data_IF_837402974444
#
_entry.id   IF_837402974444
#
_cell.length_a   1.000
_cell.length_b   1.000
_cell.length_c   1.000
_cell.angle_alpha   90.00
_cell.angle_beta   90.00
_cell.angle_gamma   90.00
#
_symmetry.space_group_name_H-M   'P 1'
#
loop_
_entity.id
_entity.type
_entity.pdbx_description
1 polymer ?
#
# COMPACT_ATOMS: atom_id res chain seq x y z
N UNK A 1 10.32 -12.66 -5.29
CA UNK A 1 10.07 -11.35 -6.49
C UNK A 1 11.60 -10.27 -5.80
N UNK A 2 11.79 -10.21 -4.94
CA UNK A 2 12.87 -9.01 -4.82
C UNK A 2 14.70 -10.02 -5.00
N UNK A 3 14.34 -10.92 -5.41
CA UNK A 3 16.14 -11.50 -5.93
C UNK A 3 16.50 -10.91 -7.32
N UNK A 4 15.68 -10.58 -7.88
CA UNK A 4 15.52 -10.51 -9.63
C UNK A 4 16.11 -8.76 -9.45
N UNK A 5 15.80 -8.28 -8.67
CA UNK A 5 15.95 -6.85 -8.93
C UNK A 5 16.60 -6.01 -7.67
N UNK A 6 16.98 -6.50 -7.00
CA UNK A 6 18.06 -6.17 -5.89
C UNK A 6 16.98 -5.40 -4.84
N UNK A 7 15.70 -5.70 -5.00
CA UNK A 7 14.69 -4.76 -3.83
C UNK A 7 14.00 -3.77 -4.81
N UNK A 8 14.16 -3.55 -6.20
CA UNK A 8 13.92 -2.07 -6.67
C UNK A 8 12.36 -1.97 -7.21
N UNK A 9 11.86 -3.18 -7.08
CA UNK A 9 10.66 -3.75 -7.94
C UNK A 9 9.92 -3.86 -6.81
N UNK A 10 10.64 -4.03 -5.28
CA UNK A 10 9.58 -3.84 -4.22
C UNK A 10 8.98 -2.37 -3.98
N UNK A 11 10.13 -1.56 -4.12
CA UNK A 11 9.80 0.08 -4.38
C UNK A 11 9.21 0.19 -5.48
N UNK A 12 8.42 -0.08 -6.40
CA UNK A 12 7.94 0.43 -7.63
C UNK A 12 6.24 -0.26 -7.13
N UNK A 13 6.60 -1.14 -6.85
CA UNK A 13 4.85 -2.14 -5.87
C UNK A 13 4.90 -1.25 -5.06
N UNK A 14 5.50 -0.85 -3.92
CA UNK A 14 5.02 -0.38 -2.91
C UNK A 14 4.54 1.44 -3.13
N UNK A 15 4.40 2.19 -4.52
CA UNK A 15 4.33 3.20 -4.86
C UNK A 15 2.97 2.62 -5.50
N UNK A 16 2.94 1.89 -6.33
CA UNK A 16 1.49 1.59 -7.34
C UNK A 16 0.52 0.73 -6.48
N UNK A 17 0.77 0.48 -5.38
CA UNK A 17 -0.44 -0.21 -4.27
C UNK A 17 -1.10 1.18 -4.27
N UNK A 18 -0.57 2.29 -3.67
CA UNK A 18 -1.75 3.33 -3.22
C UNK A 18 -2.05 4.18 -4.09
N UNK A 19 -1.74 4.06 -5.71
CA UNK A 19 -2.35 4.08 -6.87
C UNK A 19 -3.79 2.94 -6.92
N UNK A 20 -3.51 2.11 -6.54
CA UNK A 20 -4.51 1.38 -6.71
C UNK A 20 -5.81 1.22 -5.71
N UNK A 21 -5.33 1.66 -4.32
CA UNK A 21 -5.79 2.19 -3.23
C UNK A 21 -7.08 3.06 -3.31
N UNK A 22 -5.94 4.23 -4.14
CA UNK A 22 -6.97 5.58 -4.95
C UNK A 22 -8.05 5.26 -6.06
N UNK A 23 -7.70 4.92 -6.61
CA UNK A 23 -8.68 3.72 -8.11
C UNK A 23 -9.77 3.21 -7.58
N UNK A 24 -9.89 2.64 -5.86
CA UNK A 24 -10.81 1.73 -5.50
C UNK A 24 -11.26 2.47 -4.24
N UNK A 25 -11.24 3.96 -4.42
CA UNK A 25 -11.66 5.09 -3.46
C UNK A 25 -10.67 5.49 -1.93
N UNK A 26 -10.05 4.70 -1.82
CA UNK A 26 -9.25 4.89 -0.68
C UNK A 26 -7.99 5.96 -0.91
N UNK A 27 -7.11 5.97 0.09
CA UNK A 27 -6.00 6.88 0.34
C UNK A 27 -4.92 6.79 -0.41
N UNK A 28 -4.04 7.48 -1.30
CA UNK A 28 -3.14 7.36 -1.80
C UNK A 28 -1.87 7.75 -1.15
N UNK A 29 -1.53 6.28 -0.19
CA UNK A 29 -0.35 6.77 0.45
C UNK A 29 1.20 6.28 -0.16
N UNK A 30 1.21 5.79 -1.58
CA UNK A 30 1.87 5.79 -2.38
C UNK A 30 3.66 5.93 -2.06
N UNK A 31 3.23 7.56 -1.70
CA UNK A 31 4.98 7.90 -1.55
C UNK A 31 5.10 7.32 -0.22
N UNK A 32 4.08 7.91 1.06
CA UNK A 32 4.34 7.13 1.97
C UNK A 32 5.07 5.47 1.98
N UNK A 33 4.43 5.02 1.52
CA UNK A 33 5.04 3.51 1.46
C UNK A 33 6.48 3.14 1.11
N UNK A 34 6.97 4.40 0.05
CA UNK A 34 8.46 4.38 -0.69
C UNK A 34 9.34 5.22 0.42
N UNK A 35 8.74 5.61 0.92
CA UNK A 35 9.94 6.41 2.56
C UNK A 35 10.07 5.17 3.21
N UNK A 36 8.90 4.79 3.41
CA UNK A 36 8.99 3.62 4.32
C UNK A 36 9.65 2.40 3.97
N UNK A 37 9.53 1.90 3.08
CA UNK A 37 10.73 1.27 2.24
C UNK A 37 11.70 1.69 2.14
N UNK A 38 11.98 2.54 1.76
CA UNK A 38 13.77 2.92 1.51
C UNK A 38 14.18 2.89 3.59
N UNK A 39 13.45 3.66 4.17
CA UNK A 39 14.13 3.45 6.00
C UNK A 39 14.00 1.88 6.26
N UNK A 40 13.98 0.75 5.54
CA UNK A 40 13.72 -0.37 6.21
C UNK A 40 12.48 -0.78 6.76
N UNK A 41 11.73 0.04 7.02
CA UNK A 41 10.13 -0.17 7.87
C UNK A 41 9.32 -0.82 6.43
N UNK A 42 9.65 -1.45 5.38
CA UNK A 42 8.85 -2.13 4.03
C UNK A 42 8.02 -3.27 4.57
N UNK A 43 8.20 -3.82 5.88
CA UNK A 43 7.01 -4.73 6.65
C UNK A 43 6.06 -4.21 6.74
N UNK A 44 5.80 -2.99 7.63
CA UNK A 44 4.87 -1.43 7.91
C UNK A 44 4.11 -1.77 6.84
N UNK A 45 4.54 -1.39 5.48
CA UNK A 45 3.62 -1.24 4.21
C UNK A 45 2.39 -2.28 4.31
N UNK A 46 2.73 -3.34 4.58
CA UNK A 46 1.42 -4.59 4.07
C UNK A 46 0.26 -4.59 5.47
N UNK A 47 0.69 -3.96 6.43
CA UNK A 47 0.08 -4.01 7.67
C UNK A 47 -1.17 -2.21 6.84
N UNK A 48 -0.25 -1.31 6.71
CA UNK A 48 -0.98 -0.33 6.27
C UNK A 48 -2.04 -0.36 4.89
N UNK A 49 -1.35 -0.79 3.98
CA UNK A 49 -1.95 -1.30 3.16
C UNK A 49 -3.53 -2.34 2.71
N UNK A 50 -3.35 -3.17 3.89
CA UNK A 50 -4.16 -4.05 4.81
C UNK A 50 -5.43 -3.23 5.44
N UNK A 51 -4.53 -2.57 5.81
CA UNK A 51 -5.75 -1.42 7.44
C UNK A 51 -6.46 -0.81 5.70
N UNK A 52 -6.03 -0.11 5.07
CA UNK A 52 -6.52 0.99 3.68
C UNK A 52 -7.90 0.27 3.14
N UNK A 53 -7.47 -1.28 2.95
CA UNK A 53 -7.74 -1.93 1.82
C UNK A 53 -9.00 -2.33 2.38
N UNK A 54 -9.56 -2.54 3.95
CA UNK A 54 -10.08 -3.09 5.25
C UNK A 54 -11.35 -1.89 5.09
N UNK A 55 -10.96 -0.85 4.54
CA UNK A 55 -11.97 0.46 4.24
C UNK A 55 -12.91 0.59 3.83
N UNK A 56 -12.18 0.19 2.64
CA UNK A 56 -12.53 0.08 1.46
C UNK A 56 -13.50 -1.17 1.23
N UNK A 57 -13.19 -2.34 1.72
CA UNK A 57 -13.67 -3.47 1.88
C UNK A 57 -15.05 -3.45 3.05
N UNK A 58 -14.60 -3.01 4.28
CA UNK A 58 -16.07 -2.94 4.88
C UNK A 58 -16.87 -1.99 4.15
N UNK A 59 -17.73 -2.89 4.13
CA UNK A 59 -18.94 -1.90 2.91
C UNK A 59 -19.45 -0.66 3.81
N UNK A 60 -20.30 0.56 2.52
CA UNK A 60 -21.09 1.02 2.93
C UNK A 60 -22.26 0.30 3.10
N UNK A 61 -22.29 -0.43 3.99
CA UNK A 61 -23.26 -1.50 4.35
C UNK A 61 -23.56 -1.26 6.12
N UNK A 62 -22.59 -1.32 7.16
CA UNK A 62 -23.26 -1.26 8.34
C UNK A 62 -24.21 -0.11 8.39
N UNK A 63 -24.93 0.43 7.93
CA UNK A 63 -26.14 1.32 8.33
C UNK A 63 -25.84 2.04 9.44
N UNK A 64 -25.82 3.59 8.91
CA UNK A 64 -26.01 4.68 10.07
C UNK A 64 -26.26 5.48 9.18
#
# INVERSE_FOLDING_TARGET
VSIVTLGIYGLYWYYKVGERLEKQGGQNNGVLYLILAIFGFGWLNMFLMQSEANKLSKPAQIRG
#
